data_IF_246814193468
#
_entry.id   IF_246814193468
#
_cell.length_a   1.000
_cell.length_b   1.000
_cell.length_c   1.000
_cell.angle_alpha   90.00
_cell.angle_beta   90.00
_cell.angle_gamma   90.00
#
_symmetry.space_group_name_H-M   'P 1'
#
loop_
_entity.id
_entity.type
_entity.pdbx_description
1 polymer ?
#
# COMPACT_ATOMS: atom_id res chain seq x y z
N UNK A 1 -31.65 64.38 -8.87
CA UNK A 1 -30.30 63.17 -9.04
C UNK A 1 -30.31 62.83 -7.23
N UNK A 2 -30.84 61.55 -7.28
CA UNK A 2 -30.08 60.67 -6.09
C UNK A 2 -30.55 59.60 -6.12
N UNK A 3 -29.52 58.62 -6.89
CA UNK A 3 -29.55 57.34 -6.45
C UNK A 3 -28.82 56.88 -5.11
N UNK A 4 -29.83 56.01 -4.70
CA UNK A 4 -29.81 55.25 -3.39
C UNK A 4 -28.76 53.94 -3.90
N UNK A 5 -28.12 53.94 -3.68
CA UNK A 5 -27.04 52.17 -3.73
C UNK A 5 -27.23 51.76 -2.56
N UNK A 6 -27.94 50.63 -3.01
CA UNK A 6 -28.57 49.43 -2.16
C UNK A 6 -27.21 48.81 -1.91
N UNK A 7 -26.61 48.61 -1.38
CA UNK A 7 -25.68 47.73 -0.91
C UNK A 7 -26.21 46.73 -0.29
N UNK A 8 -26.34 45.70 -0.99
CA UNK A 8 -25.93 43.91 -0.57
C UNK A 8 -25.40 43.43 -0.20
N UNK A 9 -25.09 43.49 0.87
CA UNK A 9 -23.53 42.77 1.97
C UNK A 9 -24.04 41.16 1.59
N UNK A 10 -23.98 40.66 0.78
CA UNK A 10 -23.33 38.88 0.55
C UNK A 10 -22.77 38.70 1.40
N UNK A 11 -23.30 38.04 2.41
CA UNK A 11 -22.50 37.19 3.57
C UNK A 11 -22.06 35.93 2.73
N UNK A 12 -21.16 36.00 2.35
CA UNK A 12 -20.93 34.41 1.77
C UNK A 12 -20.38 33.99 3.47
N UNK A 13 -21.52 33.01 4.16
CA UNK A 13 -20.98 32.18 4.58
C UNK A 13 -20.11 31.08 4.59
N UNK A 14 -18.67 30.87 4.51
CA UNK A 14 -18.10 30.09 4.28
C UNK A 14 -18.39 28.83 5.02
N UNK A 15 -18.94 27.87 5.09
CA UNK A 15 -19.16 26.89 5.57
C UNK A 15 -17.75 25.93 5.35
N UNK A 16 -16.51 26.43 6.73
CA UNK A 16 -15.72 25.62 7.06
C UNK A 16 -16.29 24.40 7.44
N UNK A 17 -16.60 23.43 6.45
CA UNK A 17 -16.60 22.04 6.82
C UNK A 17 -15.54 21.63 7.71
N UNK A 18 -15.63 21.46 9.38
CA UNK A 18 -14.76 21.18 9.78
C UNK A 18 -14.73 19.71 9.69
N UNK A 19 -14.17 18.65 8.83
CA UNK A 19 -14.07 17.90 8.44
C UNK A 19 -13.18 16.75 9.74
N UNK A 20 -13.94 15.81 10.62
CA UNK A 20 -13.39 14.89 11.53
C UNK A 20 -12.51 14.50 11.19
N UNK A 21 -11.21 14.71 12.61
CA UNK A 21 -9.76 14.41 12.11
C UNK A 21 -10.26 13.03 12.97
N UNK A 22 -9.45 11.78 12.63
CA UNK A 22 -9.39 10.53 12.66
C UNK A 22 -8.06 10.29 13.41
N UNK A 23 -7.92 9.75 14.74
CA UNK A 23 -7.28 9.32 15.64
C UNK A 23 -7.69 7.99 15.86
N UNK A 24 -6.82 6.64 16.58
CA UNK A 24 -7.07 5.89 17.00
C UNK A 24 -8.17 5.48 18.00
N UNK A 25 -8.26 6.71 18.84
CA UNK A 25 -9.22 7.07 19.82
C UNK A 25 -10.87 7.24 19.22
N UNK A 26 -10.96 7.62 17.90
CA UNK A 26 -12.12 8.35 17.62
C UNK A 26 -12.23 7.23 16.57
N UNK A 27 -11.53 6.85 15.60
CA UNK A 27 -12.08 5.68 14.54
C UNK A 27 -12.77 5.20 14.56
N UNK A 28 -14.17 4.63 13.87
CA UNK A 28 -15.22 3.32 13.77
C UNK A 28 -14.21 2.18 13.91
N UNK A 29 -14.54 1.15 14.46
CA UNK A 29 -14.49 -0.12 14.29
C UNK A 29 -15.32 -0.90 13.44
N UNK A 30 -14.61 -1.07 11.97
CA UNK A 30 -15.85 -2.04 11.14
C UNK A 30 -16.12 -2.97 11.20
N UNK A 31 -15.46 -3.91 12.53
CA UNK A 31 -16.44 -5.31 13.04
C UNK A 31 -17.70 -5.46 13.98
N UNK A 32 -17.68 -4.04 14.56
CA UNK A 32 -18.81 -3.42 15.44
C UNK A 32 -19.16 -2.46 15.97
N UNK A 33 -18.97 -1.19 15.01
CA UNK A 33 -19.51 -0.34 14.52
C UNK A 33 -19.40 0.10 12.65
N UNK A 34 -20.05 -1.13 12.38
CA UNK A 34 -20.43 -1.18 10.89
C UNK A 34 -20.79 0.43 10.23
N UNK A 35 -22.15 0.32 10.99
CA UNK A 35 -22.57 1.33 10.57
C UNK A 35 -22.46 2.66 10.58
N UNK A 36 -21.19 3.32 11.15
CA UNK A 36 -20.26 4.28 11.35
C UNK A 36 -19.78 4.60 9.97
N UNK A 37 -18.81 3.31 9.65
CA UNK A 37 -18.17 3.00 8.50
C UNK A 37 -19.33 2.86 7.04
N UNK A 38 -20.27 3.45 7.26
CA UNK A 38 -20.93 3.39 5.59
C UNK A 38 -21.27 1.90 5.09
N UNK A 39 -21.36 1.16 6.05
CA UNK A 39 -21.60 -0.33 5.98
C UNK A 39 -22.41 -0.88 6.52
N UNK A 40 -23.60 -2.19 5.81
CA UNK A 40 -24.96 -2.34 6.48
C UNK A 40 -24.68 -3.73 7.29
N UNK A 41 -23.79 -4.01 7.59
CA UNK A 41 -23.15 -5.43 8.15
C UNK A 41 -21.45 -5.21 8.63
N UNK A 42 -21.20 -6.28 9.78
CA UNK A 42 -20.19 -6.52 10.14
C UNK A 42 -18.95 -6.26 8.68
N UNK A 43 -17.78 -5.93 8.83
CA UNK A 43 -17.01 -5.62 7.46
C UNK A 43 -15.78 -5.57 7.84
N UNK A 44 -15.15 -5.70 7.16
CA UNK A 44 -13.09 -5.83 7.07
C UNK A 44 -13.20 -4.58 6.49
N UNK A 45 -14.15 -3.27 5.98
CA UNK A 45 -13.71 -2.20 5.53
C UNK A 45 -14.33 -1.33 6.17
N UNK A 46 -13.58 -0.11 6.56
CA UNK A 46 -14.06 1.31 7.29
C UNK A 46 -13.89 1.96 6.32
N UNK A 47 -15.06 3.12 5.65
CA UNK A 47 -14.91 4.48 5.14
C UNK A 47 -16.02 5.37 5.64
N UNK A 48 -15.59 6.12 6.95
CA UNK A 48 -16.83 6.90 7.67
C UNK A 48 -16.76 7.99 6.71
N UNK A 49 -15.46 8.65 6.05
CA UNK A 49 -16.05 9.74 5.09
C UNK A 49 -16.14 9.70 3.77
N UNK A 50 -16.86 8.88 3.12
CA UNK A 50 -17.03 8.02 2.25
C UNK A 50 -16.28 8.61 0.65
N UNK A 51 -15.28 8.14 0.86
CA UNK A 51 -13.92 8.28 -0.06
C UNK A 51 -14.68 7.61 -1.40
N UNK A 52 -15.08 6.34 -1.03
CA UNK A 52 -15.20 5.39 -2.13
C UNK A 52 -16.90 5.33 -2.13
N UNK A 53 -17.05 4.74 -3.26
CA UNK A 53 -18.53 4.66 -3.43
C UNK A 53 -19.32 3.93 -2.80
N UNK A 54 -20.34 3.71 -2.81
CA UNK A 54 -20.98 2.39 -1.66
C UNK A 54 -20.35 0.85 -2.95
N UNK A 55 -20.58 0.71 -3.84
CA UNK A 55 -20.11 -0.54 -5.00
C UNK A 55 -18.35 -0.33 -4.76
N UNK A 56 -17.64 0.42 -4.77
CA UNK A 56 -16.09 0.14 -4.35
C UNK A 56 -16.04 -0.23 -2.87
N UNK A 57 -16.94 -0.02 -2.03
CA UNK A 57 -16.93 -0.75 -0.71
C UNK A 57 -16.98 -2.27 -0.67
N UNK A 58 -18.11 -2.63 -1.38
CA UNK A 58 -18.50 -3.82 -1.57
C UNK A 58 -17.94 -5.04 -2.24
N UNK A 59 -16.82 -4.61 -3.23
CA UNK A 59 -16.04 -4.84 -3.65
C UNK A 59 -14.84 -5.40 -3.14
N UNK A 60 -14.11 -3.98 -2.32
CA UNK A 60 -13.21 -4.29 -1.50
C UNK A 60 -13.12 -4.91 -0.39
N UNK A 61 -14.27 -5.10 0.60
CA UNK A 61 -15.05 -5.84 1.17
C UNK A 61 -15.02 -7.59 1.00
N UNK A 62 -16.28 -7.71 -0.14
CA UNK A 62 -15.34 -9.18 -1.14
C UNK A 62 -14.23 -9.55 -1.12
N UNK A 63 -13.03 -8.92 -1.88
CA UNK A 63 -11.68 -9.06 -1.89
C UNK A 63 -11.06 -9.31 -0.67
N UNK A 64 -11.19 -8.65 0.55
CA UNK A 64 -10.70 -8.72 1.41
C UNK A 64 -11.50 -10.28 2.25
N UNK A 65 -12.57 -9.95 1.98
CA UNK A 65 -13.09 -11.91 2.69
C UNK A 65 -12.16 -12.78 2.05
N UNK A 66 -12.05 -12.70 0.69
CA UNK A 66 -11.61 -13.45 -0.29
C UNK A 66 -10.11 -13.77 0.38
N UNK A 67 -9.35 -12.67 0.48
CA UNK A 67 -7.86 -12.65 0.99
C UNK A 67 -7.98 -13.81 1.97
N UNK A 68 -9.15 -13.65 3.35
CA UNK A 68 -8.85 -14.22 4.59
C UNK A 68 -9.01 -16.02 4.21
N UNK A 69 -9.98 -16.17 2.97
CA UNK A 69 -10.57 -17.61 2.96
C UNK A 69 -9.43 -18.01 2.07
N UNK A 70 -9.30 -17.44 0.93
CA UNK A 70 -7.95 -17.81 0.09
C UNK A 70 -6.59 -18.48 0.56
N UNK A 71 -5.77 -17.70 1.69
CA UNK A 71 -4.90 -17.71 2.55
C UNK A 71 -5.11 -18.67 3.70
N UNK A 72 -6.29 -18.96 3.89
CA UNK A 72 -6.41 -20.32 5.28
C UNK A 72 -5.92 -21.90 4.76
N UNK A 73 -5.50 -22.38 5.07
CA UNK A 73 -5.23 -23.85 5.29
C UNK A 73 -5.68 -24.31 5.93
N UNK A 74 -6.68 -25.67 5.92
CA UNK A 74 -6.71 -26.86 6.49
C UNK A 74 -7.36 -26.92 7.92
N UNK A 75 -8.60 -25.45 8.30
CA UNK A 75 -9.03 -25.56 9.64
C UNK A 75 -8.21 -24.74 10.72
N UNK A 76 -9.09 -23.97 11.24
CA UNK A 76 -9.12 -23.05 12.09
C UNK A 76 -8.68 -23.23 13.38
N UNK A 77 -8.49 -24.85 13.57
CA UNK A 77 -7.71 -25.18 15.15
C UNK A 77 -6.12 -24.48 15.74
N UNK A 78 -5.97 -24.19 14.80
CA UNK A 78 -4.60 -23.32 14.78
C UNK A 78 -3.79 -22.68 14.34
N UNK A 79 -2.97 -21.69 14.63
CA UNK A 79 -2.63 -20.65 14.40
C UNK A 79 -2.03 -20.57 12.88
N UNK A 80 -1.19 -21.53 12.49
CA UNK A 80 -1.19 -22.09 10.98
C UNK A 80 -2.04 -21.87 10.09
N UNK A 81 -3.02 -22.70 10.66
CA UNK A 81 -4.32 -22.51 9.50
C UNK A 81 -5.01 -21.43 9.20
N UNK A 82 -5.05 -20.34 10.42
CA UNK A 82 -6.02 -19.16 10.02
C UNK A 82 -5.18 -18.26 9.00
N UNK A 83 -6.31 -17.89 7.68
CA UNK A 83 -6.33 -16.29 7.05
C UNK A 83 -5.50 -15.81 7.74
N UNK A 84 -5.24 -14.40 6.39
CA UNK A 84 -4.74 -13.44 6.75
C UNK A 84 -6.29 -12.42 7.05
N UNK A 85 -6.26 -11.57 8.02
CA UNK A 85 -7.26 -10.69 8.62
C UNK A 85 -6.96 -9.29 7.94
N UNK A 86 -7.27 -8.87 7.06
CA UNK A 86 -7.00 -7.16 6.89
C UNK A 86 -8.40 -6.73 7.03
N UNK A 87 -7.79 -5.41 7.28
CA UNK A 87 -8.73 -4.61 7.84
C UNK A 87 -8.57 -3.23 6.77
N UNK A 88 -9.27 -2.64 6.34
CA UNK A 88 -9.11 -1.24 5.39
C UNK A 88 -9.42 -0.34 5.96
N UNK A 89 -8.76 0.83 6.97
CA UNK A 89 -9.27 1.74 7.35
C UNK A 89 -9.33 3.17 6.05
N UNK A 90 -10.05 3.63 5.90
CA UNK A 90 -9.63 5.07 5.09
C UNK A 90 -10.83 6.87 5.79
N UNK A 91 -9.90 7.37 5.36
CA UNK A 91 -10.27 8.49 6.01
C UNK A 91 -9.93 9.87 4.94
N UNK A 92 -10.24 11.11 5.05
CA UNK A 92 -9.67 11.86 4.04
C UNK A 92 -8.57 12.87 5.33
N UNK A 93 -8.64 13.26 6.69
CA UNK A 93 -7.58 13.12 7.24
C UNK A 93 -7.39 12.55 8.19
N UNK A 94 -6.50 12.14 9.05
CA UNK A 94 -5.52 11.69 9.95
C UNK A 94 -5.46 12.78 10.90
N UNK A 95 -5.24 12.55 12.00
CA UNK A 95 -4.12 13.32 13.06
C UNK A 95 -2.88 13.46 12.87
N UNK A 96 -2.35 14.65 12.45
CA UNK A 96 -0.98 14.75 11.85
C UNK A 96 -0.71 14.65 10.31
N UNK A 97 -1.29 14.47 9.89
CA UNK A 97 -1.18 14.66 8.53
C UNK A 97 -0.52 13.71 7.31
N UNK A 98 1.02 13.30 8.24
CA UNK A 98 1.80 12.55 8.00
C UNK A 98 1.72 10.87 7.92
N UNK A 99 2.97 11.02 6.98
CA UNK A 99 2.96 9.03 7.53
C UNK A 99 3.53 8.85 8.61
N UNK A 100 3.95 9.09 9.25
CA UNK A 100 4.77 8.69 10.92
C UNK A 100 3.03 8.34 11.85
N UNK A 101 2.26 9.47 11.57
CA UNK A 101 1.30 9.60 12.41
C UNK A 101 0.24 8.64 12.24
N UNK A 102 0.01 8.43 11.10
CA UNK A 102 -0.47 7.60 10.02
C UNK A 102 -0.21 6.11 10.50
N UNK A 103 0.84 5.68 10.52
CA UNK A 103 1.96 4.52 11.14
C UNK A 103 1.38 4.22 12.36
N UNK A 104 1.61 5.67 13.28
CA UNK A 104 1.33 5.64 14.78
C UNK A 104 0.05 5.13 14.79
N UNK A 105 -1.30 5.54 14.19
CA UNK A 105 -2.27 5.46 14.25
C UNK A 105 -2.61 4.03 14.12
N UNK A 106 -2.70 3.47 12.81
CA UNK A 106 -2.44 1.84 12.69
C UNK A 106 -1.89 1.09 13.23
N UNK A 107 -0.91 1.25 13.58
CA UNK A 107 -0.09 0.33 14.93
C UNK A 107 -0.80 0.54 16.37
N UNK A 108 -1.74 1.53 16.59
CA UNK A 108 -2.33 1.04 17.97
C UNK A 108 -3.72 0.63 17.78
N UNK A 109 -4.70 0.72 16.07
CA UNK A 109 -5.30 0.00 16.16
C UNK A 109 -5.60 -1.47 15.99
N UNK A 110 -3.93 -1.92 15.48
CA UNK A 110 -4.00 -3.24 15.58
C UNK A 110 -3.34 -3.65 17.01
N UNK A 111 -3.26 -3.20 17.71
CA UNK A 111 -3.11 -2.97 19.28
C UNK A 111 -4.59 -3.29 19.78
N UNK A 112 -5.35 -2.29 19.48
CA UNK A 112 -6.52 -2.11 19.87
C UNK A 112 -7.32 -3.27 19.51
N UNK A 113 -7.82 -3.63 18.29
CA UNK A 113 -8.36 -4.39 17.31
C UNK A 113 -7.87 -5.84 17.92
N UNK A 114 -6.88 -5.99 17.90
CA UNK A 114 -6.12 -7.30 18.12
C UNK A 114 -6.54 -8.48 19.47
N UNK A 115 -7.11 -7.77 20.15
CA UNK A 115 -7.04 -7.75 21.97
C UNK A 115 -7.59 -9.58 22.35
N UNK A 116 -8.01 -10.32 20.87
CA UNK A 116 -8.87 -11.24 21.81
C UNK A 116 -8.12 -12.47 20.78
N UNK A 117 -7.09 -12.10 19.74
CA UNK A 117 -6.74 -13.27 19.15
C UNK A 117 -5.33 -13.91 19.34
N UNK A 118 -4.88 -14.77 19.95
CA UNK A 118 -3.67 -15.25 19.79
C UNK A 118 -2.45 -15.74 18.67
N UNK A 119 -3.60 -15.53 17.63
CA UNK A 119 -2.75 -15.95 16.32
C UNK A 119 -2.17 -15.04 15.72
N UNK A 120 -2.59 -13.59 16.43
CA UNK A 120 -1.93 -12.30 15.64
C UNK A 120 -1.94 -12.00 14.13
N UNK A 121 -2.80 -12.73 13.12
CA UNK A 121 -2.49 -12.36 11.98
C UNK A 121 -3.27 -11.39 11.48
N UNK A 122 -3.63 -9.84 12.33
CA UNK A 122 -4.54 -8.97 11.69
C UNK A 122 -3.35 -8.20 10.78
N UNK A 123 -3.89 -7.82 9.51
CA UNK A 123 -3.65 -6.51 9.09
C UNK A 123 -4.31 -5.56 8.64
N UNK A 124 -3.40 -4.25 9.19
CA UNK A 124 -4.00 -2.96 8.35
C UNK A 124 -3.49 -2.01 7.78
N UNK A 125 -4.59 -2.11 6.56
CA UNK A 125 -4.33 -1.04 5.43
C UNK A 125 -5.20 0.36 5.76
N UNK A 126 -3.93 0.85 6.19
CA UNK A 126 -4.81 2.75 6.32
C UNK A 126 -4.71 3.64 4.86
N UNK A 127 -5.51 4.43 4.67
CA UNK A 127 -5.71 5.17 3.48
C UNK A 127 -6.41 6.70 3.66
N UNK A 128 -5.42 7.39 4.16
CA UNK A 128 -5.69 9.40 3.86
C UNK A 128 -5.44 9.62 2.53
N UNK A 129 -7.27 9.90 2.21
CA UNK A 129 -7.12 10.62 1.16
C UNK A 129 -6.66 11.50 0.53
N UNK A 130 -6.93 12.71 1.34
CA UNK A 130 -6.53 14.33 1.19
C UNK A 130 -5.14 14.33 1.74
N UNK A 131 -4.90 13.82 2.81
CA UNK A 131 -2.93 13.67 3.03
C UNK A 131 -2.30 13.02 2.53
N UNK A 132 -2.74 12.54 1.11
CA UNK A 132 -2.27 11.26 0.36
C UNK A 132 -1.17 10.66 0.81
N UNK A 133 -1.95 9.58 1.64
CA UNK A 133 -0.87 9.06 2.43
C UNK A 133 -2.10 7.55 2.54
N UNK A 134 -0.84 6.23 2.50
CA UNK A 134 -1.19 4.78 2.58
C UNK A 134 -0.20 4.40 3.69
N UNK A 135 -0.46 3.37 4.66
CA UNK A 135 0.52 2.75 5.13
C UNK A 135 -0.08 1.21 5.77
N UNK A 136 0.75 0.09 5.57
CA UNK A 136 0.09 -1.14 5.68
C UNK A 136 1.30 -1.64 6.86
N UNK A 137 0.41 -2.44 7.71
CA UNK A 137 0.90 -2.63 9.21
C UNK A 137 0.50 -3.82 9.10
N UNK A 138 1.36 -4.84 10.09
CA UNK A 138 0.59 -5.85 10.36
C UNK A 138 1.35 -6.61 11.59
N UNK A 139 0.32 -7.19 12.59
CA UNK A 139 0.65 -8.08 13.59
C UNK A 139 1.64 -8.93 13.49
N UNK A 140 2.57 -9.87 14.42
CA UNK A 140 3.50 -10.49 14.91
C UNK A 140 3.66 -11.61 14.62
N UNK A 141 2.53 -11.98 14.03
CA UNK A 141 2.10 -13.47 13.89
C UNK A 141 2.13 -13.36 12.52
N UNK A 142 1.93 -12.43 11.47
CA UNK A 142 1.55 -12.16 10.20
C UNK A 142 3.55 -12.26 9.40
N UNK A 143 3.60 -13.19 8.39
CA UNK A 143 4.60 -13.53 8.23
C UNK A 143 4.87 -12.86 6.73
N UNK A 144 4.88 -11.91 6.59
CA UNK A 144 5.29 -10.90 5.37
C UNK A 144 6.21 -9.76 5.95
N UNK A 145 7.28 -9.92 5.10
CA UNK A 145 8.91 -9.17 5.24
C UNK A 145 7.94 -7.50 5.46
N UNK A 146 8.57 -6.33 6.47
CA UNK A 146 8.21 -5.75 6.35
C UNK A 146 8.42 -4.41 5.25
N UNK A 147 9.98 -5.18 4.11
CA UNK A 147 10.17 -4.54 3.25
C UNK A 147 9.33 -4.47 2.13
N UNK A 148 8.33 -6.08 1.99
CA UNK A 148 7.31 -6.19 1.16
C UNK A 148 6.18 -5.27 1.02
N UNK A 149 5.88 -4.66 2.04
CA UNK A 149 4.76 -3.67 2.09
C UNK A 149 5.14 -2.24 1.57
N UNK A 150 6.50 -1.58 2.07
CA UNK A 150 7.02 -0.58 1.19
C UNK A 150 6.81 -0.92 -0.24
N UNK A 151 7.52 -1.96 -0.95
CA UNK A 151 7.39 -2.52 -2.14
C UNK A 151 5.48 -2.86 -2.91
N UNK A 152 4.85 -3.05 -2.20
CA UNK A 152 3.49 -3.41 -2.78
C UNK A 152 3.13 -1.79 -3.35
N UNK A 153 3.55 -1.23 -1.98
CA UNK A 153 2.82 0.11 -2.01
C UNK A 153 3.21 1.15 -2.79
N UNK A 154 4.66 1.15 -3.28
CA UNK A 154 5.30 1.90 -4.61
C UNK A 154 5.04 1.45 -6.04
N UNK A 155 4.66 0.10 -6.14
CA UNK A 155 4.06 -0.37 -7.05
C UNK A 155 2.86 0.00 -7.27
N UNK A 156 2.24 0.75 -6.24
CA UNK A 156 0.74 1.62 -6.91
C UNK A 156 0.55 2.80 -6.65
N UNK A 157 1.54 3.42 -6.56
CA UNK A 157 1.49 4.82 -6.35
C UNK A 157 1.28 5.36 -7.63
N UNK A 158 1.52 5.22 -9.06
CA UNK A 158 0.61 5.83 -9.61
C UNK A 158 -0.81 5.84 -10.08
N UNK A 159 -1.16 4.27 -8.99
CA UNK A 159 -3.07 4.39 -9.57
C UNK A 159 -3.54 5.73 -8.39
N UNK A 160 -2.77 5.39 -6.99
CA UNK A 160 -3.20 6.55 -6.45
C UNK A 160 -3.14 7.85 -6.85
N UNK A 161 -2.09 8.45 -7.56
CA UNK A 161 -1.81 9.66 -7.76
C UNK A 161 -2.65 10.34 -8.95
N UNK A 162 -3.30 9.04 -9.67
CA UNK A 162 -4.59 9.33 -10.94
C UNK A 162 -5.90 9.17 -10.27
N UNK A 163 -5.83 8.89 -9.22
CA UNK A 163 -7.01 8.76 -8.26
C UNK A 163 -7.95 7.71 -8.41
N UNK A 164 -7.37 6.51 -9.29
CA UNK A 164 -7.66 5.64 -8.76
C UNK A 164 -7.37 4.24 -7.74
N UNK A 165 -8.22 5.12 -6.45
CA UNK A 165 -7.81 4.30 -5.28
C UNK A 165 -8.40 2.88 -5.27
N UNK A 166 -9.44 2.76 -5.76
CA UNK A 166 -9.95 1.49 -5.77
C UNK A 166 -9.33 0.49 -6.63
N UNK A 167 -8.90 0.51 -7.58
CA UNK A 167 -7.81 -0.32 -8.06
C UNK A 167 -6.16 -0.48 -7.13
N UNK A 168 -6.26 0.34 -6.85
CA UNK A 168 -4.62 0.22 -6.19
C UNK A 168 -4.99 -0.29 -5.00
N UNK A 169 -6.19 -0.33 -4.07
CA UNK A 169 -6.81 -0.69 -2.61
C UNK A 169 -6.32 -2.94 -3.25
N UNK A 170 -7.23 -2.49 -4.04
CA UNK A 170 -7.25 -3.75 -4.59
C UNK A 170 -6.29 -4.61 -4.75
N UNK A 171 -4.98 -4.01 -5.93
CA UNK A 171 -3.61 -4.61 -5.99
C UNK A 171 -2.85 -4.88 -5.20
N UNK A 172 -2.83 -4.07 -3.84
CA UNK A 172 -2.05 -4.70 -2.65
C UNK A 172 -3.46 -5.70 -1.58
N UNK A 173 -4.44 -5.61 -2.07
CA UNK A 173 -4.94 -7.17 -1.43
C UNK A 173 -4.37 -8.19 -2.31
N UNK A 174 -4.05 -7.86 -3.93
CA UNK A 174 -3.70 -9.21 -4.13
C UNK A 174 -2.60 -9.95 -4.12
N UNK A 175 -1.07 -8.14 -3.66
CA UNK A 175 0.03 -8.89 -3.72
C UNK A 175 -0.28 -9.26 -2.08
N UNK A 176 -0.67 -8.90 -0.90
CA UNK A 176 -0.78 -9.66 0.39
C UNK A 176 -1.07 -11.10 0.29
N UNK A 177 -1.64 -11.32 -0.43
CA UNK A 177 -2.58 -13.10 -0.67
C UNK A 177 -1.15 -13.40 -1.32
N UNK A 178 -0.44 -12.84 -2.72
CA UNK A 178 0.88 -13.44 -3.01
C UNK A 178 1.93 -13.10 -2.22
N UNK A 179 2.57 -12.57 -1.31
CA UNK A 179 3.11 -12.48 -0.42
C UNK A 179 3.11 -13.32 1.05
N UNK A 180 2.07 -13.86 1.28
CA UNK A 180 1.39 -15.13 2.19
C UNK A 180 2.13 -16.06 1.82
N UNK A 181 2.11 -16.81 0.35
CA UNK A 181 2.88 -17.67 -0.09
C UNK A 181 4.19 -18.46 -0.19
N UNK A 182 4.93 -17.27 0.73
CA UNK A 182 6.48 -17.41 0.51
C UNK A 182 7.04 -17.53 -0.35
N UNK A 183 7.83 -17.22 -1.48
CA UNK A 183 9.01 -16.67 -1.85
C UNK A 183 9.06 -18.11 -2.47
N UNK A 184 8.26 -18.65 -3.51
CA UNK A 184 8.86 -19.83 -4.48
C UNK A 184 9.52 -18.84 -5.43
N UNK A 185 10.50 -18.87 -5.24
CA UNK A 185 11.56 -17.76 -6.19
C UNK A 185 10.83 -17.34 -7.26
N UNK A 186 11.32 -16.62 -7.91
CA UNK A 186 11.08 -15.92 -9.19
C UNK A 186 11.81 -17.18 -10.26
N UNK A 187 10.83 -17.54 -10.69
CA UNK A 187 11.30 -18.92 -11.18
C UNK A 187 12.65 -19.36 -12.19
N UNK A 188 13.31 -19.35 -12.26
CA UNK A 188 14.38 -19.47 -12.44
C UNK A 188 14.50 -19.79 -13.88
N UNK A 189 13.20 -20.33 -14.56
CA UNK A 189 13.10 -20.75 -16.25
C UNK A 189 13.06 -18.96 -16.87
N UNK A 190 12.44 -17.96 -15.87
CA UNK A 190 12.41 -16.54 -16.48
C UNK A 190 13.99 -15.86 -16.82
N UNK A 191 15.14 -16.13 -15.83
CA UNK A 191 16.43 -15.17 -15.74
C UNK A 191 17.46 -16.39 -16.72
N UNK A 192 16.78 -18.04 -17.12
CA UNK A 192 17.36 -18.93 -18.12
C UNK A 192 17.11 -18.37 -19.49
N UNK A 193 15.67 -18.06 -19.76
CA UNK A 193 15.38 -17.75 -20.97
C UNK A 193 15.81 -15.96 -21.41
N UNK A 194 15.87 -15.52 -20.82
CA UNK A 194 16.60 -14.19 -20.73
C UNK A 194 18.54 -14.43 -21.50
N UNK A 195 18.94 -15.38 -20.82
CA UNK A 195 20.29 -15.76 -21.07
C UNK A 195 20.65 -16.25 -22.31
N UNK A 196 19.64 -17.23 -22.19
CA UNK A 196 18.98 -17.86 -23.64
C UNK A 196 19.14 -17.10 -24.57
N UNK A 197 18.39 -15.97 -24.62
CA UNK A 197 17.79 -15.22 -25.48
C UNK A 197 18.36 -13.75 -26.19
N UNK A 198 19.54 -13.97 -25.34
CA UNK A 198 20.50 -12.72 -25.16
C UNK A 198 21.53 -12.83 -25.90
N UNK A 199 22.01 -14.51 -25.45
CA UNK A 199 22.86 -15.33 -26.27
C UNK A 199 23.07 -16.05 -27.28
N UNK A 200 21.62 -15.59 -27.99
CA UNK A 200 21.18 -16.22 -29.00
C UNK A 200 21.33 -15.10 -30.14
N UNK A 201 20.66 -13.80 -29.82
CA UNK A 201 20.62 -12.28 -29.82
C UNK A 201 22.13 -12.70 -30.53
N UNK A 202 23.42 -12.04 -29.60
CA UNK A 202 24.14 -12.23 -29.78
C UNK A 202 25.22 -13.25 -30.79
N UNK A 203 25.29 -14.16 -30.74
CA UNK A 203 25.73 -15.26 -31.42
C UNK A 203 24.83 -14.91 -33.17
N UNK A 204 24.29 -14.63 -33.56
CA UNK A 204 23.39 -14.05 -34.75
C UNK A 204 23.88 -12.42 -35.22
N UNK A 205 23.96 -12.00 -33.90
CA UNK A 205 24.98 -10.49 -34.65
C UNK A 205 26.48 -10.70 -34.87
N UNK A 206 27.13 -11.95 -33.59
CA UNK A 206 28.18 -12.50 -34.33
C UNK A 206 28.27 -12.96 -35.46
N UNK A 207 27.86 -13.91 -36.04
CA UNK A 207 27.00 -14.36 -37.63
C UNK A 207 26.92 -13.12 -38.80
N UNK A 208 26.17 -12.33 -38.26
CA UNK A 208 25.95 -11.06 -39.48
C UNK A 208 27.63 -10.10 -39.59
N UNK A 209 28.26 -10.21 -38.65
CA UNK A 209 29.45 -9.33 -38.54
C UNK A 209 30.49 -10.05 -39.26
N UNK A 210 30.58 -11.24 -39.43
CA UNK A 210 31.64 -11.68 -40.39
C UNK A 210 31.49 -11.60 -41.78
N UNK A 211 30.09 -11.17 -41.94
CA UNK A 211 30.10 -11.25 -43.91
C UNK A 211 30.48 -9.80 -44.14
N UNK A 212 29.58 -8.79 -43.33
CA UNK A 212 29.79 -7.55 -43.61
C UNK A 212 30.40 -6.36 -42.31
N UNK A 213 31.63 -6.31 -42.43
CA UNK A 213 32.22 -4.83 -42.46
C UNK A 213 33.62 -4.97 -42.21
N UNK A 214 33.96 -3.73 -43.36
CA UNK A 214 35.12 -3.61 -43.32
C UNK A 214 35.86 -2.45 -42.32
N UNK A 215 37.31 -3.02 -42.13
CA UNK A 215 38.22 -2.21 -40.93
C UNK A 215 38.02 -0.94 -41.17
N UNK A 216 37.35 -0.38 -40.28
CA UNK A 216 37.94 1.48 -40.27
C UNK A 216 38.33 1.70 -38.50
N UNK A 217 39.36 1.63 -38.32
CA UNK A 217 40.18 1.96 -36.27
C UNK A 217 39.89 3.45 -36.52
N UNK A 218 39.31 3.47 -35.18
CA UNK A 218 39.25 4.71 -34.42
C UNK A 218 39.30 4.23 -32.77
N UNK A 219 40.60 5.17 -32.09
CA UNK A 219 40.24 5.27 -30.75
C UNK A 219 39.98 6.15 -30.32
N UNK A 220 39.14 5.88 -29.19
CA UNK A 220 39.47 6.66 -27.95
C UNK A 220 39.48 6.68 -26.70
N UNK A 221 39.82 7.30 -26.03
CA UNK A 221 40.48 7.28 -24.70
C UNK A 221 39.50 7.77 -23.91
N UNK A 222 39.70 7.26 -22.30
CA UNK A 222 39.20 8.26 -21.01
C UNK A 222 37.92 7.67 -20.14
N UNK A 223 38.24 7.54 -19.19
CA UNK A 223 36.84 8.17 -18.11
C UNK A 223 36.99 6.96 -16.84
N UNK A 224 37.83 6.74 -15.94
CA UNK A 224 37.74 6.16 -14.49
C UNK A 224 36.76 7.05 -13.69
N UNK A 225 35.91 6.82 -13.77
CA UNK A 225 34.77 7.13 -12.81
C UNK A 225 34.65 6.34 -11.27
N UNK A 226 35.13 7.08 -10.28
CA UNK A 226 34.91 6.62 -9.05
C UNK A 226 34.03 6.59 -8.02
N UNK A 227 33.21 5.24 -7.91
CA UNK A 227 31.94 5.81 -6.79
C UNK A 227 32.35 5.22 -5.57
N UNK A 228 32.80 6.34 -4.72
CA UNK A 228 32.78 6.08 -3.51
C UNK A 228 31.67 5.86 -3.02
N UNK A 229 30.75 4.46 -1.92
CA UNK A 229 29.63 4.11 -1.33
C UNK A 229 29.79 4.91 -0.36
N UNK A 230 29.69 5.86 0.80
CA UNK A 230 29.55 6.06 1.64
C UNK A 230 28.57 5.50 3.05
N UNK A 231 29.22 5.01 3.81
CA UNK A 231 28.45 4.29 5.12
C UNK A 231 26.95 5.55 5.84
N UNK A 232 26.28 5.19 6.16
CA UNK A 232 25.70 5.38 7.31
C UNK A 232 24.79 4.71 8.28
N UNK A 233 25.73 4.06 9.46
CA UNK A 233 24.99 3.41 10.60
C UNK A 233 24.26 4.03 11.16
N UNK A 234 22.84 3.92 11.70
CA UNK A 234 22.24 4.46 12.59
C UNK A 234 20.98 3.72 13.27
N UNK A 235 21.46 3.02 14.47
CA UNK A 235 20.59 2.12 15.41
C UNK A 235 19.37 2.45 15.96
N UNK A 236 18.70 1.85 16.67
CA UNK A 236 17.39 2.28 17.40
C UNK A 236 16.68 1.02 17.67
N UNK A 237 17.28 -0.09 18.44
CA UNK A 237 16.01 -0.77 19.23
C UNK A 237 15.20 -0.80 19.57
N UNK A 238 13.99 -1.05 18.91
CA UNK A 238 12.25 -1.16 19.71
C UNK A 238 11.57 -1.47 18.40
N UNK A 239 11.21 -3.13 19.74
CA UNK A 239 10.31 -3.96 18.85
C UNK A 239 9.71 -3.82 17.74
N UNK A 240 9.65 -4.59 16.98
CA UNK A 240 8.67 -5.55 15.96
C UNK A 240 7.36 -4.88 15.42
N UNK A 241 7.61 -3.87 14.59
CA UNK A 241 6.76 -2.90 14.15
C UNK A 241 7.23 -3.02 12.50
N UNK A 242 6.63 -4.64 11.45
CA UNK A 242 6.80 -3.98 10.22
C UNK A 242 5.61 -3.62 9.74
N UNK A 243 5.70 -1.66 8.94
CA UNK A 243 4.93 -1.41 8.02
C UNK A 243 5.73 -0.57 7.37
N UNK A 244 5.45 -0.73 6.24
CA UNK A 244 5.52 0.14 4.98
C UNK A 244 4.30 1.12 4.05
N UNK A 245 5.02 1.71 3.71
CA UNK A 245 3.92 3.00 3.16
C UNK A 245 4.25 4.49 3.46
N UNK A 246 5.59 4.92 3.10
CA UNK A 246 6.13 5.87 3.74
C UNK A 246 6.03 7.08 2.64
N UNK A 247 5.73 6.98 1.75
CA UNK A 247 5.30 8.27 0.57
C UNK A 247 4.29 9.02 0.38
N UNK A 248 4.07 10.42 0.31
CA UNK A 248 3.43 11.03 -0.21
C UNK A 248 2.94 11.06 -1.92
N UNK A 249 2.19 10.77 -2.36
CA UNK A 249 1.61 11.05 -3.63
C UNK A 249 1.00 11.52 -4.45
#
# INVERSE_FOLDING_TARGET
>A
MRFVINSFIFIFFIKNGIGVEWDSENYPNPIVDYEKCEMNISSQICDPDKVFTVDDRIIIEEKLKWLENSTSKNGWRNCDGMGLFALTIIGKHFKGGDSDSLKAIANDLISKWSSNNNCKKLIIIAFASDDRKVWITGDSGVKIECKKYTEIFEDQKSLFQKGNFTQAILNIIDALESAKEGSKGLSTHVLAGIIIGIGFALFLCALCCKHFCPSDGSSTTSGNGDYGYGGGDGGGGGGGDCGGGGGGF
#
